data_IF_619620414989
#
_entry.id   IF_619620414989
#
_cell.length_a   1.000
_cell.length_b   1.000
_cell.length_c   1.000
_cell.angle_alpha   90.00
_cell.angle_beta   90.00
_cell.angle_gamma   90.00
#
_symmetry.space_group_name_H-M   'P 1'
#
loop_
_entity.id
_entity.type
_entity.pdbx_description
1 polymer ?
#
# COMPACT_ATOMS: atom_id res chain seq x y z
N UNK A 1 9.91 18.32 -42.89
CA UNK A 1 10.83 18.09 -41.67
C UNK A 1 9.97 17.21 -41.01
N UNK A 2 10.35 15.67 -41.30
CA UNK A 2 10.00 14.83 -39.96
C UNK A 2 11.14 14.50 -39.38
N UNK A 3 10.58 15.19 -37.63
CA UNK A 3 11.74 14.76 -36.38
C UNK A 3 11.04 13.15 -36.82
N UNK A 4 11.83 11.87 -36.96
CA UNK A 4 12.00 10.81 -36.53
C UNK A 4 12.48 10.62 -35.48
N UNK A 5 11.93 10.81 -34.29
CA UNK A 5 12.32 10.41 -32.43
C UNK A 5 13.47 9.36 -33.12
N UNK A 6 14.88 9.46 -32.16
CA UNK A 6 15.78 7.85 -32.55
C UNK A 6 14.74 6.91 -31.34
N UNK A 7 14.43 5.63 -32.34
CA UNK A 7 13.91 5.02 -31.68
C UNK A 7 14.97 4.50 -30.06
N UNK A 8 16.30 5.01 -29.73
CA UNK A 8 17.21 5.27 -28.68
C UNK A 8 16.78 6.13 -27.81
N UNK A 9 15.96 7.39 -28.10
CA UNK A 9 15.48 8.56 -27.25
C UNK A 9 14.62 8.12 -26.70
N UNK A 10 13.79 7.13 -27.55
CA UNK A 10 12.31 6.62 -26.92
C UNK A 10 12.36 5.82 -26.14
N UNK A 11 13.32 4.77 -26.26
CA UNK A 11 13.27 3.45 -25.18
C UNK A 11 14.27 4.40 -23.85
N UNK A 12 15.03 5.66 -23.90
CA UNK A 12 16.11 5.78 -22.56
C UNK A 12 14.45 6.71 -22.02
N UNK A 13 13.36 7.42 -22.46
CA UNK A 13 12.26 8.15 -22.43
C UNK A 13 11.75 7.08 -21.57
N UNK A 14 11.00 6.14 -21.70
CA UNK A 14 10.45 4.62 -21.39
C UNK A 14 10.75 4.65 -20.02
N UNK A 15 12.55 4.05 -19.94
CA UNK A 15 13.10 3.81 -18.87
C UNK A 15 13.03 4.84 -17.80
N UNK A 16 13.28 5.84 -17.91
CA UNK A 16 12.87 7.18 -16.70
C UNK A 16 11.75 7.30 -16.11
N UNK A 17 10.61 6.98 -17.29
CA UNK A 17 8.94 7.23 -16.62
C UNK A 17 9.02 5.77 -16.38
N UNK A 18 9.75 4.50 -16.32
CA UNK A 18 9.30 3.25 -15.63
C UNK A 18 10.04 3.75 -14.20
N UNK A 19 11.35 4.26 -14.02
CA UNK A 19 12.05 4.56 -12.61
C UNK A 19 11.14 5.60 -12.01
N UNK A 20 10.69 6.60 -12.55
CA UNK A 20 10.00 7.33 -11.52
C UNK A 20 9.06 6.99 -10.87
N UNK A 21 8.19 5.67 -11.87
CA UNK A 21 6.87 5.14 -11.38
C UNK A 21 6.84 4.57 -10.44
N UNK A 22 8.42 3.82 -10.54
CA UNK A 22 8.09 2.82 -9.77
C UNK A 22 9.03 3.30 -8.46
N UNK A 23 9.16 4.25 -8.28
CA UNK A 23 10.01 5.69 -7.13
C UNK A 23 8.67 5.56 -6.53
N UNK A 24 8.13 6.48 -7.19
CA UNK A 24 6.77 6.83 -6.61
C UNK A 24 5.40 5.82 -6.18
N UNK A 25 5.58 4.42 -6.63
CA UNK A 25 5.12 3.08 -6.10
C UNK A 25 5.75 3.25 -4.39
N UNK A 26 6.91 3.06 -3.97
CA UNK A 26 7.74 2.75 -3.46
C UNK A 26 7.28 3.77 -2.19
N UNK A 27 7.50 5.35 -2.77
CA UNK A 27 7.18 6.23 -1.58
C UNK A 27 5.45 6.05 -1.28
N UNK A 28 4.48 5.90 -2.35
CA UNK A 28 2.91 5.49 -1.81
C UNK A 28 2.90 4.36 -0.94
N UNK A 29 3.84 3.22 -1.23
CA UNK A 29 3.54 2.35 -0.23
C UNK A 29 4.23 2.65 1.63
N UNK A 30 4.85 3.27 1.25
CA UNK A 30 5.81 3.30 2.70
C UNK A 30 4.72 5.03 3.29
N UNK A 31 4.04 5.72 2.62
CA UNK A 31 3.39 6.33 3.38
C UNK A 31 1.72 5.34 3.94
N UNK A 32 1.30 4.66 2.83
CA UNK A 32 0.28 3.73 3.49
C UNK A 32 0.63 3.16 4.16
N UNK A 33 1.51 2.57 4.73
CA UNK A 33 2.12 2.17 5.56
C UNK A 33 1.99 2.92 7.04
N UNK A 34 2.81 4.05 7.10
CA UNK A 34 2.93 4.46 7.83
C UNK A 34 1.75 5.23 8.61
N UNK A 35 0.88 5.64 7.37
CA UNK A 35 -0.73 6.05 8.04
C UNK A 35 -1.37 5.00 8.92
N UNK A 36 -1.33 3.90 8.14
CA UNK A 36 -2.23 2.59 8.93
C UNK A 36 -1.29 2.64 9.96
N UNK A 37 -0.14 2.26 10.24
CA UNK A 37 0.36 2.40 11.77
C UNK A 37 0.17 3.23 12.61
N UNK A 38 -0.23 4.75 12.16
CA UNK A 38 -0.97 5.87 12.73
C UNK A 38 -1.76 5.50 13.53
N UNK A 39 -3.06 4.97 12.40
CA UNK A 39 -3.90 4.50 12.82
C UNK A 39 -4.17 3.62 13.93
N UNK A 40 -3.32 2.39 13.44
CA UNK A 40 -3.49 1.73 15.07
C UNK A 40 -3.13 1.88 15.93
N UNK A 41 -2.19 2.54 16.17
CA UNK A 41 -1.72 3.11 17.79
C UNK A 41 -2.17 3.74 17.75
N UNK A 42 -3.04 4.84 17.68
CA UNK A 42 -3.73 5.65 17.94
C UNK A 42 -5.59 4.92 18.68
N UNK A 43 -5.58 4.36 17.80
CA UNK A 43 -6.86 2.80 17.97
C UNK A 43 -6.33 2.40 19.14
N UNK A 44 -5.22 1.60 19.64
CA UNK A 44 -4.83 0.59 20.40
C UNK A 44 -4.31 1.85 21.59
N UNK A 45 -4.21 3.39 21.94
CA UNK A 45 -3.88 4.01 22.60
C UNK A 45 -5.27 4.46 22.92
N UNK A 46 -6.38 4.24 22.86
CA UNK A 46 -7.89 4.53 23.14
C UNK A 46 -8.72 3.49 23.43
N UNK A 47 -8.10 2.68 23.20
CA UNK A 47 -8.44 1.44 23.82
C UNK A 47 -7.63 0.53 24.93
N UNK A 48 -6.52 0.90 25.40
CA UNK A 48 -5.62 0.48 26.68
C UNK A 48 -6.27 1.85 27.35
N UNK A 49 -6.33 2.98 27.33
CA UNK A 49 -7.08 4.25 27.73
C UNK A 49 -8.10 3.82 28.58
N UNK A 50 -9.20 2.72 27.63
CA UNK A 50 -10.51 2.45 28.60
C UNK A 50 -10.73 1.33 29.32
N UNK A 51 -9.62 0.32 28.99
CA UNK A 51 -9.37 -0.79 29.41
C UNK A 51 -8.97 -0.60 30.95
N UNK A 52 -7.87 0.63 31.31
CA UNK A 52 -7.74 1.27 32.42
C UNK A 52 -8.58 1.52 33.08
N UNK A 53 -9.32 2.08 32.58
CA UNK A 53 -10.99 2.64 33.20
C UNK A 53 -11.93 1.82 33.89
N UNK A 54 -12.06 0.73 33.33
CA UNK A 54 -12.93 -0.50 33.56
C UNK A 54 -13.07 -0.71 35.19
N UNK A 55 -13.96 -0.91 35.28
CA UNK A 55 -14.64 -0.99 36.50
C UNK A 55 -15.38 -2.33 37.03
N UNK A 56 -15.11 -3.63 36.04
CA UNK A 56 -15.34 -4.14 36.18
C UNK A 56 -14.91 -5.52 34.56
N UNK A 57 -15.10 -6.72 34.84
CA UNK A 57 -14.66 -7.83 33.88
C UNK A 57 -15.73 -7.71 32.79
N UNK A 58 -16.73 -7.54 33.09
CA UNK A 58 -17.70 -7.66 31.65
C UNK A 58 -17.60 -6.00 30.93
N UNK A 59 -17.45 -5.01 31.73
CA UNK A 59 -16.70 -3.67 30.87
C UNK A 59 -15.00 -3.79 30.02
N UNK A 60 -14.38 -4.59 31.14
CA UNK A 60 -13.17 -5.02 30.07
C UNK A 60 -13.28 -6.19 28.91
N UNK A 61 -14.39 -7.42 28.95
CA UNK A 61 -14.25 -7.98 28.06
C UNK A 61 -15.18 -7.35 26.67
N UNK A 62 -16.19 -6.71 27.01
CA UNK A 62 -17.15 -5.29 26.22
C UNK A 62 -16.15 -4.77 25.15
N UNK A 63 -15.05 -4.06 25.79
CA UNK A 63 -13.95 -3.12 25.13
C UNK A 63 -12.85 -4.20 24.36
N UNK A 64 -12.48 -5.57 24.56
CA UNK A 64 -11.44 -6.25 23.90
C UNK A 64 -12.44 -6.48 22.60
N UNK A 65 -13.74 -6.73 23.12
CA UNK A 65 -14.64 -7.80 21.64
C UNK A 65 -14.77 -5.88 20.58
N UNK A 66 -15.34 -4.68 21.23
CA UNK A 66 -15.40 -3.84 20.48
C UNK A 66 -13.53 -3.51 19.30
N UNK A 67 -12.56 -3.50 19.98
CA UNK A 67 -11.30 -3.43 19.90
C UNK A 67 -11.09 -4.55 19.00
N UNK A 68 -11.34 -5.51 19.20
CA UNK A 68 -11.05 -6.90 18.12
C UNK A 68 -12.17 -6.93 16.90
N UNK A 69 -13.16 -6.22 16.61
CA UNK A 69 -14.46 -5.94 15.78
C UNK A 69 -13.48 -4.95 14.93
N UNK A 70 -13.29 -4.01 15.75
CA UNK A 70 -12.38 -2.51 14.64
C UNK A 70 -11.12 -2.94 14.41
N UNK A 71 -10.47 -3.61 14.60
CA UNK A 71 -9.20 -4.32 14.02
C UNK A 71 -9.10 -5.11 12.91
N UNK A 72 -10.31 -6.40 13.11
CA UNK A 72 -10.17 -6.97 12.03
C UNK A 72 -10.93 -6.03 10.95
N UNK A 73 -12.10 -4.88 11.23
CA UNK A 73 -12.50 -4.25 9.78
C UNK A 73 -10.65 -3.53 9.22
N UNK A 74 -10.26 -2.70 10.19
CA UNK A 74 -8.82 -1.84 9.47
C UNK A 74 -8.00 -2.58 9.06
N UNK A 75 -7.83 -3.73 9.41
CA UNK A 75 -7.08 -5.06 8.49
C UNK A 75 -7.48 -4.99 7.49
N UNK A 76 -8.46 -5.53 6.91
CA UNK A 76 -9.61 -6.13 5.97
C UNK A 76 -9.37 -4.58 4.95
N UNK A 77 -9.88 -3.42 5.32
CA UNK A 77 -9.74 -2.40 4.31
C UNK A 77 -8.07 -2.18 4.00
N UNK A 78 -7.50 -1.84 5.17
CA UNK A 78 -6.06 -2.32 4.54
C UNK A 78 -5.34 -2.92 3.88
N UNK A 79 -5.63 -3.93 3.93
CA UNK A 79 -5.08 -5.18 2.77
C UNK A 79 -5.37 -5.13 1.11
N UNK A 80 -7.09 -4.50 1.76
CA UNK A 80 -7.95 -3.78 0.23
C UNK A 80 -6.68 -2.68 -0.59
N UNK A 81 -6.40 -1.73 0.16
CA UNK A 81 -5.67 -0.49 -0.02
C UNK A 81 -4.34 -0.91 -0.07
N UNK A 82 -3.99 -1.42 0.19
CA UNK A 82 -1.88 -2.10 -0.30
C UNK A 82 -2.64 -2.92 -1.48
N UNK A 83 -3.67 -3.72 -2.10
CA UNK A 83 -3.54 -4.75 -3.16
C UNK A 83 -3.81 -3.65 -4.19
N UNK A 84 -5.03 -2.67 -3.97
CA UNK A 84 -4.87 -1.19 -5.06
C UNK A 84 -3.25 -0.87 -5.22
N UNK A 85 -3.33 -0.30 -4.70
CA UNK A 85 -1.49 0.21 -4.61
C UNK A 85 -0.89 -0.72 -5.98
N UNK A 86 -0.26 -1.86 -5.16
CA UNK A 86 0.08 -2.82 -5.50
C UNK A 86 -0.23 -3.55 -7.30
N UNK A 87 -1.36 -3.02 -7.20
CA UNK A 87 -2.00 -3.10 -8.30
C UNK A 87 -2.09 -2.29 -9.26
N UNK A 88 -2.08 -0.90 -9.02
CA UNK A 88 -1.68 0.50 -9.98
C UNK A 88 -0.55 0.54 -10.38
N UNK A 89 0.55 -0.16 -9.57
CA UNK A 89 2.31 -0.17 -9.76
C UNK A 89 2.64 -1.39 -10.91
N UNK A 90 1.59 -2.55 -10.84
CA UNK A 90 1.99 -3.17 -11.75
C UNK A 90 1.20 -3.22 -13.23
N UNK A 91 0.05 -2.55 -12.87
CA UNK A 91 -0.32 -1.43 -14.83
C UNK A 91 0.38 -0.45 -15.07
N UNK A 92 1.69 0.27 -14.05
CA UNK A 92 2.16 1.46 -14.46
C UNK A 92 3.60 0.81 -15.40
N UNK A 93 4.37 -0.56 -14.37
CA UNK A 93 5.09 -1.18 -14.99
C UNK A 93 5.42 -2.51 -16.09
N UNK A 94 4.29 -2.46 -16.92
CA UNK A 94 4.04 -3.07 -17.86
C UNK A 94 4.43 -2.13 -19.40
N UNK A 95 5.59 -2.10 -19.03
CA UNK A 95 6.68 -1.91 -20.54
C UNK A 95 6.35 -3.04 -21.56
N UNK A 96 6.40 -3.18 -22.38
CA UNK A 96 6.76 -4.49 -23.40
C UNK A 96 7.99 -5.26 -23.44
N UNK A 97 8.93 -4.57 -22.77
CA UNK A 97 10.16 -5.40 -22.45
C UNK A 97 10.15 -6.26 -21.05
N UNK A 98 8.87 -5.73 -19.87
CA UNK A 98 9.42 -6.34 -19.18
C UNK A 98 8.32 -8.03 -18.70
N UNK A 99 6.85 -7.70 -19.67
CA UNK A 99 6.27 -8.91 -20.30
C UNK A 99 7.44 -10.11 -20.90
N UNK A 100 8.14 -9.49 -22.12
CA UNK A 100 8.96 -10.02 -23.07
C UNK A 100 10.08 -10.90 -21.86
N UNK A 101 10.64 -10.32 -20.89
CA UNK A 101 11.85 -10.55 -20.05
C UNK A 101 10.98 -11.69 -19.32
N UNK A 102 9.95 -11.92 -18.97
CA UNK A 102 9.11 -12.65 -17.96
C UNK A 102 8.89 -13.84 -18.89
N UNK A 103 8.47 -13.75 -20.36
CA UNK A 103 8.05 -15.04 -20.83
C UNK A 103 9.14 -15.94 -20.77
N UNK A 104 10.83 -15.06 -21.43
CA UNK A 104 11.66 -15.77 -21.64
C UNK A 104 12.56 -16.49 -20.24
N UNK A 105 11.83 -16.23 -19.56
CA UNK A 105 12.63 -16.93 -17.99
C UNK A 105 11.23 -17.78 -17.58
N UNK A 106 10.62 -17.93 -18.61
CA UNK A 106 9.32 -19.62 -18.14
C UNK A 106 9.64 -20.46 -19.05
#
# INVERSE_FOLDING_TARGET
MSEATDPAVTAWMQAIDGYQACLQACIGWQQELARFTDLRLAGNRRTWGALMSSRDVADALKIQQDWAAQAANDYTEEATRLARLVTSLSLTGTTPDVQQAATLVA
#
